data_IF_578870326357
#
_entry.id   IF_578870326357
#
_cell.length_a   1.000
_cell.length_b   1.000
_cell.length_c   1.000
_cell.angle_alpha   90.00
_cell.angle_beta   90.00
_cell.angle_gamma   90.00
#
_symmetry.space_group_name_H-M   'P 1'
#
loop_
_entity.id
_entity.type
_entity.pdbx_description
1 polymer ?
#
# COMPACT_ATOMS: atom_id res chain seq x y z
N UNK A 1 -0.97 28.40 -15.46
CA UNK A 1 -0.94 27.95 -13.72
C UNK A 1 -0.22 27.15 -13.56
N UNK A 2 0.41 26.87 -12.19
CA UNK A 2 1.54 26.12 -11.52
C UNK A 2 0.69 24.85 -11.12
N UNK A 3 1.38 23.83 -10.31
CA UNK A 3 1.10 22.49 -10.10
C UNK A 3 -0.11 22.45 -9.54
N UNK A 4 -0.02 23.20 -8.21
CA UNK A 4 -1.05 23.05 -7.16
C UNK A 4 -2.02 24.08 -7.39
N UNK A 5 -2.37 25.17 -8.47
CA UNK A 5 -3.17 25.86 -8.61
C UNK A 5 -3.97 24.78 -9.89
N UNK A 6 -3.32 23.62 -10.39
CA UNK A 6 -3.92 22.99 -10.99
C UNK A 6 -5.03 21.99 -10.38
N UNK A 7 -3.89 21.30 -9.48
CA UNK A 7 -4.74 20.44 -8.65
C UNK A 7 -6.23 21.16 -8.05
N UNK A 8 -6.05 22.43 -7.33
CA UNK A 8 -7.15 22.78 -6.68
C UNK A 8 -7.77 23.12 -7.88
N UNK A 9 -8.29 23.66 -8.88
CA UNK A 9 -9.20 23.48 -10.07
C UNK A 9 -9.33 21.85 -10.18
N UNK A 10 -8.87 21.05 -10.52
CA UNK A 10 -9.15 19.75 -10.66
C UNK A 10 -10.24 19.38 -9.79
N UNK A 11 -9.94 19.49 -8.26
CA UNK A 11 -11.00 19.71 -7.03
C UNK A 11 -12.44 19.98 -6.88
N UNK A 12 -11.91 21.64 -7.59
CA UNK A 12 -12.93 22.55 -7.89
C UNK A 12 -14.20 21.69 -8.94
N UNK A 13 -13.41 21.06 -9.73
CA UNK A 13 -14.16 20.76 -11.08
C UNK A 13 -15.20 19.32 -10.43
N UNK A 14 -15.25 18.95 -9.47
CA UNK A 14 -15.99 17.91 -8.63
C UNK A 14 -15.81 16.51 -9.05
N UNK A 15 -14.24 16.34 -9.71
CA UNK A 15 -13.79 15.27 -9.07
C UNK A 15 -14.30 14.30 -8.70
N UNK A 16 -14.83 13.46 -8.89
CA UNK A 16 -15.13 12.30 -7.85
C UNK A 16 -13.73 11.23 -7.70
N UNK A 17 -13.94 10.85 -6.56
CA UNK A 17 -12.53 9.56 -6.15
C UNK A 17 -12.79 7.95 -6.87
N UNK A 18 -14.05 7.88 -6.91
CA UNK A 18 -13.90 7.12 -8.45
C UNK A 18 -13.19 6.92 -9.05
N UNK A 19 -13.41 8.19 -9.94
CA UNK A 19 -12.67 8.65 -10.70
C UNK A 19 -11.54 8.44 -11.05
N UNK A 20 -10.88 8.99 -9.80
CA UNK A 20 -9.47 9.30 -9.99
C UNK A 20 -8.87 7.41 -9.64
N UNK A 21 -9.41 6.63 -9.08
CA UNK A 21 -9.25 5.53 -8.47
C UNK A 21 -9.32 4.55 -9.72
N UNK A 22 -10.23 5.01 -10.80
CA UNK A 22 -10.68 4.04 -12.12
C UNK A 22 -9.42 4.23 -12.84
N UNK A 23 -8.08 4.90 -12.71
CA UNK A 23 -6.99 5.50 -13.55
C UNK A 23 -5.46 4.94 -12.36
N UNK A 24 -5.68 5.28 -11.46
CA UNK A 24 -4.53 5.26 -10.35
C UNK A 24 -4.52 4.43 -9.41
N UNK A 25 -5.32 2.99 -9.91
CA UNK A 25 -5.27 1.92 -8.79
C UNK A 25 -6.02 0.88 -9.71
N UNK A 26 -5.24 -0.29 -9.46
CA UNK A 26 -5.53 -0.98 -9.75
C UNK A 26 -6.76 -2.74 -8.74
N UNK A 27 -7.21 -2.85 -9.18
CA UNK A 27 -8.37 -3.64 -8.43
C UNK A 27 -8.04 -5.18 -9.22
N UNK A 28 -7.53 -5.52 -10.07
CA UNK A 28 -7.08 -7.12 -10.28
C UNK A 28 -5.81 -7.08 -9.43
N UNK A 29 -4.69 -6.02 -9.35
CA UNK A 29 -3.85 -6.23 -8.76
C UNK A 29 -3.80 -6.84 -7.40
N UNK A 30 -4.79 -6.43 -6.48
CA UNK A 30 -5.81 -6.56 -5.42
C UNK A 30 -6.56 -8.09 -5.21
N UNK A 31 -6.82 -7.99 -6.26
CA UNK A 31 -7.72 -9.51 -6.45
C UNK A 31 -6.62 -10.78 -6.79
N UNK A 32 -5.70 -10.45 -7.33
CA UNK A 32 -4.68 -11.17 -7.52
C UNK A 32 -3.70 -11.65 -6.14
N UNK A 33 -3.19 -10.21 -5.29
CA UNK A 33 -2.76 -10.64 -4.42
C UNK A 33 -3.45 -11.24 -3.27
N UNK A 34 -4.60 -11.16 -2.98
CA UNK A 34 -5.71 -11.77 -2.16
C UNK A 34 -4.95 -14.01 -2.79
N UNK A 35 -5.84 -13.84 -3.88
CA UNK A 35 -6.01 -15.32 -4.40
C UNK A 35 -4.55 -15.74 -4.05
N UNK A 36 -3.45 -15.06 -4.19
CA UNK A 36 -1.50 -15.77 -4.02
C UNK A 36 -2.16 -16.43 -1.85
N UNK A 37 -2.71 -15.18 -1.10
CA UNK A 37 -2.86 -15.45 -0.12
C UNK A 37 -3.43 -16.96 0.07
N UNK A 38 -5.34 -16.70 -0.25
CA UNK A 38 -5.76 -17.96 -0.31
C UNK A 38 -4.91 -19.02 -0.67
N UNK A 39 -4.33 -18.83 -2.05
CA UNK A 39 -3.49 -20.30 -1.67
C UNK A 39 -2.15 -20.33 -1.04
N UNK A 40 -1.63 -19.55 -0.74
CA UNK A 40 -0.70 -19.92 0.44
C UNK A 40 -1.36 -20.62 1.49
N UNK A 41 -2.19 -20.34 2.29
CA UNK A 41 -2.82 -20.58 3.04
C UNK A 41 -3.22 -22.18 3.14
N UNK A 42 -3.58 -22.53 1.95
CA UNK A 42 -3.83 -23.74 1.30
C UNK A 42 -2.57 -25.10 1.52
N UNK A 43 -1.41 -24.28 1.16
CA UNK A 43 -0.42 -24.87 0.54
C UNK A 43 0.65 -24.88 2.26
N UNK A 44 0.48 -24.24 3.12
CA UNK A 44 1.18 -23.57 3.71
C UNK A 44 0.73 -23.70 5.32
N UNK A 45 -0.50 -23.38 5.46
CA UNK A 45 -0.80 -23.22 6.47
C UNK A 45 -1.64 -21.79 7.35
N UNK A 46 -1.98 -21.70 8.12
CA UNK A 46 -2.05 -20.06 8.78
C UNK A 46 -0.63 -19.49 8.61
N UNK A 47 -0.78 -18.40 8.90
CA UNK A 47 0.11 -17.49 8.98
C UNK A 47 0.99 -17.30 10.22
N UNK A 48 0.49 -17.76 11.70
CA UNK A 48 0.66 -18.02 12.68
C UNK A 48 1.56 -19.27 12.81
N UNK A 49 1.41 -19.76 12.07
CA UNK A 49 2.33 -21.23 12.08
C UNK A 49 3.58 -21.06 11.45
N UNK A 50 3.73 -20.27 10.36
CA UNK A 50 4.69 -20.14 9.37
C UNK A 50 5.31 -18.57 9.58
N UNK A 51 4.81 -17.82 10.10
CA UNK A 51 5.39 -16.42 10.16
C UNK A 51 5.51 -15.80 12.02
N UNK A 52 6.54 -15.28 11.68
CA UNK A 52 6.76 -15.08 13.60
C UNK A 52 8.36 -15.76 14.34
N UNK A 53 8.74 -15.61 15.48
CA UNK A 53 9.80 -16.10 16.22
C UNK A 53 10.50 -17.26 16.09
N UNK A 54 9.50 -18.13 15.51
CA UNK A 54 10.17 -19.31 15.58
C UNK A 54 10.39 -20.15 14.07
N UNK A 55 9.63 -19.11 13.24
CA UNK A 55 9.54 -19.74 11.93
C UNK A 55 10.31 -19.05 11.19
N UNK A 56 10.58 -19.62 9.71
CA UNK A 56 11.65 -19.65 9.28
C UNK A 56 11.33 -18.20 7.33
N UNK A 57 10.61 -17.55 7.78
CA UNK A 57 10.16 -16.64 6.80
C UNK A 57 10.55 -15.51 7.27
N UNK A 58 11.51 -15.16 6.71
CA UNK A 58 11.63 -13.36 6.71
C UNK A 58 10.48 -12.76 5.31
N UNK A 59 9.51 -11.65 5.81
CA UNK A 59 8.81 -11.33 5.12
C UNK A 59 10.16 -10.24 4.26
N UNK A 60 11.01 -9.74 4.64
CA UNK A 60 12.00 -8.65 3.96
C UNK A 60 12.62 -9.19 2.87
N UNK A 61 13.41 -10.25 3.60
CA UNK A 61 14.44 -11.23 2.85
C UNK A 61 13.54 -11.65 1.31
N UNK A 62 12.29 -12.13 1.84
CA UNK A 62 11.45 -12.88 0.54
C UNK A 62 11.00 -11.57 -0.26
N UNK A 63 10.70 -10.61 0.22
CA UNK A 63 10.14 -9.71 -0.70
C UNK A 63 11.83 -8.96 -1.66
N UNK A 64 12.73 -8.87 -1.03
CA UNK A 64 14.09 -8.21 -2.13
C UNK A 64 14.00 -9.44 -2.67
N UNK A 65 13.89 -10.85 -2.68
CA UNK A 65 14.52 -12.32 -3.42
C UNK A 65 13.04 -11.71 -4.51
N UNK A 66 12.07 -11.91 -4.33
CA UNK A 66 10.46 -11.87 -5.40
C UNK A 66 11.43 -10.25 -6.71
N UNK A 67 11.20 -9.12 -5.37
CA UNK A 67 11.81 -8.20 -6.42
C UNK A 67 12.95 -8.47 -7.65
N UNK A 68 13.81 -8.83 -6.91
CA UNK A 68 15.16 -9.29 -7.98
C UNK A 68 14.30 -10.47 -8.96
N UNK A 69 13.67 -11.53 -8.59
CA UNK A 69 13.22 -12.16 -9.74
C UNK A 69 12.20 -11.31 -10.83
N UNK A 70 11.68 -10.47 -10.53
CA UNK A 70 10.76 -9.44 -11.40
C UNK A 70 11.72 -8.96 -11.91
N UNK A 71 12.97 -7.57 -11.59
CA UNK A 71 14.00 -7.73 -12.28
C UNK A 71 14.92 -8.59 -12.85
N UNK A 72 15.04 -9.47 -13.06
CA UNK A 72 15.15 -10.80 -14.08
C UNK A 72 14.83 -11.44 -14.83
N UNK A 73 13.19 -11.35 -14.91
CA UNK A 73 12.41 -12.04 -15.83
C UNK A 73 11.33 -10.76 -16.31
N UNK A 74 10.90 -9.95 -15.92
CA UNK A 74 9.78 -8.69 -16.44
C UNK A 74 8.05 -9.29 -15.91
N UNK A 75 8.16 -10.59 -15.22
CA UNK A 75 6.99 -11.69 -14.82
C UNK A 75 6.38 -10.51 -13.71
N UNK A 76 5.76 -9.41 -13.70
CA UNK A 76 4.72 -9.53 -13.34
C UNK A 76 4.41 -9.66 -11.82
N UNK A 77 4.02 -10.51 -12.11
CA UNK A 77 3.76 -12.01 -10.93
C UNK A 77 4.55 -11.54 -9.66
N UNK A 78 5.50 -11.91 -9.67
CA UNK A 78 6.61 -10.98 -8.48
C UNK A 78 6.27 -10.01 -8.17
N UNK A 79 5.81 -8.62 -8.80
CA UNK A 79 5.16 -7.62 -8.32
C UNK A 79 3.81 -7.45 -7.10
N UNK A 80 3.25 -9.36 -7.35
CA UNK A 80 2.35 -9.37 -6.19
C UNK A 80 2.72 -9.93 -4.80
N UNK A 81 3.87 -10.90 -5.30
CA UNK A 81 4.36 -11.34 -3.99
C UNK A 81 4.85 -10.16 -3.18
N UNK A 82 6.05 -9.42 -4.16
CA UNK A 82 6.41 -8.07 -3.35
C UNK A 82 5.53 -7.22 -2.47
N UNK A 83 4.06 -7.13 -3.12
CA UNK A 83 3.49 -6.36 -2.15
C UNK A 83 3.07 -7.46 -1.41
N UNK A 84 2.85 -8.97 -1.25
CA UNK A 84 2.02 -9.47 0.19
C UNK A 84 3.25 -9.49 0.82
N UNK A 85 4.36 -9.33 0.48
CA UNK A 85 5.77 -9.83 1.59
C UNK A 85 5.78 -8.45 2.53
N UNK A 86 5.25 -7.17 1.42
CA UNK A 86 5.54 -5.76 2.53
C UNK A 86 3.81 -5.69 3.17
N UNK A 87 3.06 -6.75 2.87
CA UNK A 87 1.76 -6.51 4.03
C UNK A 87 1.91 -7.48 4.97
N UNK A 88 3.03 -8.37 4.62
CA UNK A 88 3.00 -9.56 5.53
C UNK A 88 4.23 -8.80 6.76
N UNK A 89 4.85 -7.84 6.33
CA UNK A 89 5.77 -7.00 7.29
C UNK A 89 5.22 -5.88 8.08
N UNK A 90 4.20 -5.12 7.54
CA UNK A 90 3.14 -4.49 8.16
C UNK A 90 2.30 -5.13 9.29
N UNK A 91 1.69 -6.20 9.23
CA UNK A 91 1.37 -6.86 10.06
C UNK A 91 1.77 -7.64 11.05
N UNK A 92 3.30 -8.26 10.76
CA UNK A 92 4.14 -8.40 11.74
C UNK A 92 5.50 -7.76 11.88
N UNK A 93 5.59 -7.08 11.83
CA UNK A 93 6.49 -5.93 11.99
C UNK A 93 8.05 -6.70 12.61
N UNK A 94 9.08 -6.85 11.58
CA UNK A 94 10.41 -7.52 12.61
C UNK A 94 10.64 -6.84 12.98
N UNK A 95 11.10 -5.52 12.75
CA UNK A 95 11.82 -4.47 13.28
C UNK A 95 11.05 -4.15 14.69
N UNK A 96 12.31 -3.88 15.75
CA UNK A 96 11.92 -3.59 16.87
C UNK A 96 10.96 -1.96 16.69
N UNK A 97 10.16 -2.06 17.41
CA UNK A 97 9.50 -0.92 18.16
C UNK A 97 8.93 -0.36 16.32
N UNK A 98 9.04 -0.87 15.27
CA UNK A 98 7.89 -0.50 14.20
C UNK A 98 6.89 -0.62 14.38
N UNK A 99 6.21 0.76 13.71
CA UNK A 99 4.99 1.02 14.01
C UNK A 99 4.34 1.87 12.86
N UNK A 100 3.05 1.98 12.58
CA UNK A 100 2.71 2.93 11.47
C UNK A 100 2.45 4.25 12.07
N UNK A 101 3.12 5.21 11.74
CA UNK A 101 2.83 6.45 12.09
C UNK A 101 2.83 7.68 10.55
N UNK A 102 1.68 8.08 10.11
CA UNK A 102 1.00 9.10 9.44
C UNK A 102 2.37 10.09 9.13
N UNK A 103 3.18 10.17 8.03
CA UNK A 103 3.67 11.56 7.61
C UNK A 103 2.88 12.89 7.14
N UNK A 104 2.94 13.41 7.93
CA UNK A 104 2.33 14.71 6.62
C UNK A 104 3.50 15.69 6.55
N UNK A 105 4.48 15.42 5.54
CA UNK A 105 5.68 16.05 5.45
C UNK A 105 5.57 16.47 3.53
N UNK A 106 6.28 17.24 3.25
CA UNK A 106 6.07 17.35 1.81
C UNK A 106 6.57 16.20 0.94
N UNK A 107 7.37 15.42 1.40
CA UNK A 107 7.66 14.21 0.62
C UNK A 107 6.38 13.23 0.69
N UNK A 108 5.51 13.43 1.00
CA UNK A 108 4.00 12.87 1.05
C UNK A 108 2.79 13.30 0.62
N UNK A 109 3.24 15.11 0.51
CA UNK A 109 2.17 15.79 -0.18
C UNK A 109 2.36 16.05 -1.59
N UNK A 110 1.15 16.08 -2.37
CA UNK A 110 1.05 16.59 -3.24
C UNK A 110 1.27 18.07 -3.47
N UNK A 111 2.45 18.32 -4.33
CA UNK A 111 2.08 19.88 -4.39
C UNK A 111 2.61 21.12 -2.86
N UNK A 112 2.68 20.75 -1.59
CA UNK A 112 1.78 20.85 -0.38
C UNK A 112 1.07 20.88 -0.35
N UNK A 113 0.17 19.57 -0.40
CA UNK A 113 -1.30 19.45 0.25
C UNK A 113 -1.39 18.33 0.90
N UNK A 114 -1.45 18.42 2.36
CA UNK A 114 -2.24 16.88 2.96
C UNK A 114 -3.06 16.34 2.23
N UNK A 115 -3.35 15.51 3.16
CA UNK A 115 -3.93 14.42 2.32
C UNK A 115 -5.58 14.93 3.34
N UNK A 116 -5.79 15.52 4.35
CA UNK A 116 -6.61 16.14 5.08
C UNK A 116 -7.11 17.08 3.79
N UNK A 117 -6.14 17.67 3.50
CA UNK A 117 -6.84 19.16 2.70
C UNK A 117 -7.00 18.47 1.38
N UNK A 118 -6.20 17.57 0.47
CA UNK A 118 -6.82 17.11 -0.20
C UNK A 118 -8.55 16.78 -0.38
N UNK A 119 -8.39 16.08 0.81
CA UNK A 119 -10.60 15.21 1.33
C UNK A 119 -11.14 16.56 1.59
N UNK A 120 -10.98 17.42 1.94
CA UNK A 120 -11.87 18.61 2.41
C UNK A 120 -12.06 19.41 0.92
N UNK A 121 -10.64 19.69 0.02
CA UNK A 121 -11.08 19.95 -1.55
C UNK A 121 -12.48 19.32 -2.17
N UNK A 122 -11.96 17.97 -1.56
CA UNK A 122 -12.95 17.24 -2.13
C UNK A 122 -14.42 16.92 -1.69
N UNK A 123 -14.75 17.89 -0.38
CA UNK A 123 -16.33 18.03 0.13
C UNK A 123 -16.32 16.41 1.44
N UNK A 124 -14.94 15.87 1.39
CA UNK A 124 -15.04 14.68 2.19
C UNK A 124 -14.79 15.19 3.59
N UNK A 125 -15.24 14.27 4.99
CA UNK A 125 -15.34 14.82 6.46
C UNK A 125 -13.41 14.08 6.12
N UNK A 126 -13.11 14.68 7.57
CA UNK A 126 -11.71 14.69 7.91
C UNK A 126 -11.69 13.02 7.94
N UNK A 127 -10.48 12.23 7.81
CA UNK A 127 -10.93 10.95 8.02
C UNK A 127 -9.99 10.51 8.89
N UNK A 128 -10.59 9.55 10.37
CA UNK A 128 -9.48 9.74 10.83
C UNK A 128 -9.14 8.11 10.73
N UNK A 129 -9.17 7.03 9.64
CA UNK A 129 -8.86 6.23 9.91
C UNK A 129 -6.72 5.42 9.93
N UNK A 130 -6.74 7.11 9.77
CA UNK A 130 -4.86 6.94 9.75
C UNK A 130 -4.67 6.79 11.22
N UNK A 131 -5.28 7.26 12.16
CA UNK A 131 -4.57 7.26 13.62
C UNK A 131 -4.83 5.53 14.25
N UNK A 132 -5.66 4.73 13.52
CA UNK A 132 -5.41 3.25 14.07
C UNK A 132 -4.57 2.59 13.59
N UNK A 133 -3.89 3.29 12.65
CA UNK A 133 -2.39 2.66 12.25
C UNK A 133 -1.08 2.70 12.80
N UNK A 134 -1.35 2.28 14.50
CA UNK A 134 -0.19 2.54 15.20
C UNK A 134 0.49 0.54 15.75
#
# INVERSE_FOLDING_TARGET
MNKHDKFKAGLASNIDIKNILSTEYSERFDEIRKNMMIVSYYKYGPLKDNYGTYKCMNAIENLKIRLQKYLDTGNTEYLADVANFAMLEFMNPSIKGAKYKPTDNPDCEISGFSINEIRNFNGEKEVTVYEHYE
#
